data_IF_413905855201
#
_entry.id   IF_413905855201
#
_cell.length_a   1.000
_cell.length_b   1.000
_cell.length_c   1.000
_cell.angle_alpha   90.00
_cell.angle_beta   90.00
_cell.angle_gamma   90.00
#
_symmetry.space_group_name_H-M   'P 1'
#
loop_
_entity.id
_entity.type
_entity.pdbx_description
1 polymer ?
#
# COMPACT_ATOMS: atom_id res chain seq x y z
N UNK A 1 -5.95 -27.04 14.72
CA UNK A 1 -4.75 -26.02 13.60
C UNK A 1 -5.41 -24.53 14.16
N UNK A 2 -4.96 -23.80 14.30
CA UNK A 2 -5.52 -22.32 14.81
C UNK A 2 -5.76 -21.74 13.63
N UNK A 3 -7.48 -20.66 13.35
CA UNK A 3 -7.89 -20.19 12.45
C UNK A 3 -6.58 -18.93 12.40
N UNK A 4 -5.88 -18.66 11.18
CA UNK A 4 -5.54 -17.33 10.91
C UNK A 4 -6.18 -16.20 11.09
N UNK A 5 -5.82 -14.78 11.76
CA UNK A 5 -6.81 -13.88 11.69
C UNK A 5 -6.47 -12.90 11.19
N UNK A 6 -6.94 -11.96 10.38
CA UNK A 6 -6.73 -10.74 9.79
C UNK A 6 -6.08 -9.63 10.65
N UNK A 7 -4.79 -9.21 10.62
CA UNK A 7 -4.53 -7.61 11.33
C UNK A 7 -5.00 -6.80 10.73
N UNK A 8 -5.27 -6.50 9.55
CA UNK A 8 -5.27 -5.33 9.49
C UNK A 8 -5.44 -5.28 7.34
N UNK A 9 -6.35 -4.59 7.08
CA UNK A 9 -6.10 -4.13 5.26
C UNK A 9 -4.98 -2.62 5.04
N UNK A 10 -4.04 -3.26 3.99
CA UNK A 10 -3.45 -2.00 3.45
C UNK A 10 -3.81 -1.65 2.31
N UNK A 11 -4.10 -0.65 1.58
CA UNK A 11 -4.68 -0.09 0.47
C UNK A 11 -3.83 0.95 -0.17
N UNK A 12 -3.15 1.00 -1.16
CA UNK A 12 -2.66 2.47 -1.64
C UNK A 12 -2.99 2.27 -3.13
N UNK A 13 -3.62 3.27 -3.48
CA UNK A 13 -4.08 3.54 -4.84
C UNK A 13 -2.94 3.99 -6.02
N UNK A 14 -1.74 4.75 -5.49
CA UNK A 14 -0.94 4.77 -5.88
C UNK A 14 0.38 3.53 -5.79
N UNK A 15 1.04 3.48 -6.09
CA UNK A 15 2.50 2.17 -5.82
C UNK A 15 3.29 3.17 -5.47
N UNK A 16 3.64 2.77 -3.78
CA UNK A 16 4.93 3.30 -3.86
C UNK A 16 3.92 4.37 -2.98
N UNK A 17 3.88 4.96 -2.49
CA UNK A 17 3.04 6.11 -1.67
C UNK A 17 2.51 5.35 -0.44
N UNK A 18 1.79 6.51 0.46
CA UNK A 18 1.12 6.56 1.37
C UNK A 18 0.32 5.14 1.11
N UNK A 19 -0.17 4.39 2.63
CA UNK A 19 -0.50 2.95 2.77
C UNK A 19 -1.76 4.08 3.64
N UNK A 20 -3.00 3.33 3.05
CA UNK A 20 -4.43 3.46 3.82
C UNK A 20 -5.16 2.06 4.45
N UNK A 21 -5.53 2.46 5.94
CA UNK A 21 -5.89 1.37 6.78
C UNK A 21 -7.67 0.91 6.68
N UNK A 22 -8.38 0.72 6.06
CA UNK A 22 -9.59 0.59 5.76
C UNK A 22 -9.85 -0.42 6.82
N UNK A 23 -11.33 -0.45 7.36
CA UNK A 23 -11.81 -1.57 7.83
C UNK A 23 -12.29 -2.90 7.86
N UNK A 24 -12.45 -2.49 5.92
CA UNK A 24 -13.10 -3.46 4.87
C UNK A 24 -12.60 -3.20 3.43
N UNK A 25 -12.15 -4.47 2.85
CA UNK A 25 -12.30 -4.10 1.09
C UNK A 25 -12.94 -4.99 0.39
N UNK A 26 -13.53 -4.83 -0.99
CA UNK A 26 -14.11 -5.45 -1.79
C UNK A 26 -12.44 -6.13 -2.14
N UNK A 27 -12.52 -7.53 -2.34
CA UNK A 27 -11.49 -8.22 -2.85
C UNK A 27 -12.01 -8.84 -3.88
N UNK A 28 -11.29 -8.83 -5.28
CA UNK A 28 -11.79 -9.43 -6.55
C UNK A 28 -10.31 -9.91 -7.37
N UNK A 29 -10.20 -11.00 -8.30
CA UNK A 29 -9.54 -11.51 -8.56
C UNK A 29 -8.39 -10.79 -9.08
N UNK A 30 -8.50 -9.22 -9.36
CA UNK A 30 -6.95 -8.48 -9.58
C UNK A 30 -6.40 -8.14 -8.15
N UNK A 31 -7.14 -8.59 -6.96
CA UNK A 31 -6.77 -7.56 -5.85
C UNK A 31 -7.72 -6.71 -5.17
N UNK A 32 -7.19 -5.90 -4.40
CA UNK A 32 -8.20 -5.55 -3.26
C UNK A 32 -9.29 -4.20 -4.43
N UNK A 33 -10.36 -4.18 -4.63
CA UNK A 33 -10.59 -2.49 -5.81
C UNK A 33 -9.90 -1.17 -5.17
N UNK A 34 -9.40 -0.74 -5.74
CA UNK A 34 -8.63 0.60 -5.80
C UNK A 34 -6.86 0.56 -5.19
N UNK A 35 -6.90 -1.09 -4.80
CA UNK A 35 -5.39 -1.46 -4.46
C UNK A 35 -4.12 -0.67 -5.99
N UNK A 36 -3.50 -0.04 -5.99
CA UNK A 36 -2.20 0.15 -6.93
C UNK A 36 -2.54 0.53 -8.37
N UNK A 37 -3.85 1.02 -8.55
CA UNK A 37 -4.29 1.46 -9.82
C UNK A 37 -3.40 2.55 -10.60
N UNK A 38 -2.84 3.27 -10.23
CA UNK A 38 -1.83 3.84 -10.47
C UNK A 38 -0.28 3.48 -10.02
N UNK A 39 0.35 3.85 -11.18
CA UNK A 39 2.48 4.06 -11.07
C UNK A 39 2.84 5.41 -11.36
N UNK A 40 3.73 5.57 -10.88
CA UNK A 40 4.61 6.67 -11.62
C UNK A 40 5.79 6.39 -12.51
N UNK A 41 5.70 6.48 -13.66
CA UNK A 41 6.54 6.27 -15.09
C UNK A 41 7.46 7.33 -15.29
N UNK A 42 8.20 7.35 -15.83
CA UNK A 42 9.36 7.97 -16.61
C UNK A 42 8.83 8.37 -17.73
N UNK A 43 9.10 9.59 -18.50
CA UNK A 43 8.43 10.07 -19.44
C UNK A 43 8.84 8.64 -21.22
N UNK A 44 9.74 8.28 -20.95
CA UNK A 44 10.06 6.46 -21.82
C UNK A 44 9.15 5.64 -21.17
N UNK A 45 7.72 5.97 -20.45
CA UNK A 45 7.04 5.00 -19.63
C UNK A 45 7.72 3.55 -18.82
N UNK A 46 9.15 3.93 -18.78
CA UNK A 46 9.13 2.99 -18.05
C UNK A 46 8.76 3.12 -16.28
N UNK A 47 8.52 2.01 -15.50
CA UNK A 47 8.17 2.08 -14.42
C UNK A 47 9.22 2.38 -13.82
N UNK A 48 9.00 3.26 -12.00
CA UNK A 48 9.87 3.74 -11.39
C UNK A 48 9.42 2.56 -10.51
N UNK A 49 10.55 2.30 -9.82
CA UNK A 49 10.50 1.50 -8.47
C UNK A 49 10.33 1.65 -7.32
N UNK A 50 9.59 1.39 -5.99
CA UNK A 50 9.63 1.90 -4.89
C UNK A 50 10.90 2.59 -4.60
N UNK A 51 11.94 1.82 -4.36
CA UNK A 51 13.11 2.80 -3.77
C UNK A 51 13.80 3.50 -4.31
N UNK A 52 13.61 3.70 -5.83
CA UNK A 52 13.83 4.97 -6.74
C UNK A 52 13.01 6.64 -6.45
N UNK A 53 12.15 6.28 -5.69
CA UNK A 53 11.45 7.11 -5.54
C UNK A 53 11.75 7.80 -3.91
N UNK A 54 12.40 7.03 -2.91
CA UNK A 54 12.52 7.23 -1.73
C UNK A 54 13.19 8.80 -1.58
N UNK A 55 13.97 9.17 -2.36
CA UNK A 55 14.71 10.76 -2.57
C UNK A 55 13.87 11.55 -3.18
N UNK A 56 12.68 11.32 -3.64
CA UNK A 56 11.61 12.27 -4.67
C UNK A 56 10.62 12.43 -3.31
N UNK A 57 10.09 11.87 -2.67
CA UNK A 57 8.60 11.69 -2.00
C UNK A 57 9.70 11.27 -0.75
N UNK A 58 8.55 12.33 0.40
CA UNK A 58 8.73 11.62 1.84
C UNK A 58 7.35 10.42 2.32
N UNK A 59 8.15 8.96 1.84
CA UNK A 59 7.28 8.40 2.19
C UNK A 59 7.14 8.22 3.77
N UNK A 60 6.19 8.38 4.55
CA UNK A 60 5.77 8.65 5.86
C UNK A 60 5.40 7.26 6.04
N UNK A 61 5.95 6.00 5.96
CA UNK A 61 5.44 5.01 6.93
C UNK A 61 5.12 5.20 7.88
N UNK A 62 3.65 5.36 8.57
CA UNK A 62 3.09 5.97 9.60
C UNK A 62 3.32 4.59 10.58
N UNK A 63 4.50 4.90 11.62
CA UNK A 63 4.80 3.91 12.36
C UNK A 63 3.51 3.90 13.35
N UNK A 64 3.88 2.25 14.40
CA UNK A 64 2.85 1.52 14.92
C UNK A 64 1.85 2.14 15.86
N UNK A 65 0.66 1.09 15.66
CA UNK A 65 -0.62 0.79 17.14
C UNK A 65 0.47 0.92 18.08
N UNK A 66 0.25 1.51 19.06
CA UNK A 66 0.62 1.20 20.59
C UNK A 66 0.46 -0.21 21.05
N UNK A 67 1.02 -1.16 21.33
CA UNK A 67 0.58 -2.04 22.35
C UNK A 67 -0.12 -1.63 23.59
N UNK A 68 -1.31 -2.05 24.02
CA UNK A 68 -2.28 -1.38 24.73
C UNK A 68 -1.73 -2.95 25.74
N UNK A 69 -0.55 -2.53 26.74
CA UNK A 69 -0.71 -3.07 28.23
C UNK A 69 -2.32 -3.00 28.59
#
# INVERSE_FOLDING_TARGET
MPLATVARFNVAPVKSTALHHPDAIDLQHEGAVGDRRFLFARPDAARLRGISKAPLMPILSRGPWPTSG
#
